data_IF_316244914079
#
_entry.id   IF_316244914079
#
_cell.length_a   1.000
_cell.length_b   1.000
_cell.length_c   1.000
_cell.angle_alpha   90.00
_cell.angle_beta   90.00
_cell.angle_gamma   90.00
#
_symmetry.space_group_name_H-M   'P 1'
#
loop_
_entity.id
_entity.type
_entity.pdbx_description
1 polymer ?
#
# COMPACT_ATOMS: atom_id res chain seq x y z
N UNK A 1 -4.46 10.35 -21.82
CA UNK A 1 -4.54 11.67 -21.29
C UNK A 1 -3.59 10.99 -19.92
N UNK A 2 -4.50 9.83 -19.39
CA UNK A 2 -3.73 9.22 -18.18
C UNK A 2 -2.68 8.74 -17.97
N UNK A 3 -2.32 7.95 -19.35
CA UNK A 3 -1.01 6.98 -19.37
C UNK A 3 0.40 8.03 -19.47
N UNK A 4 0.31 9.41 -19.61
CA UNK A 4 1.35 10.86 -19.31
C UNK A 4 1.56 10.77 -17.89
N UNK A 5 0.47 10.89 -17.09
CA UNK A 5 0.61 11.26 -15.47
C UNK A 5 0.73 10.18 -14.40
N UNK A 6 0.88 8.56 -15.78
CA UNK A 6 0.23 7.60 -14.82
C UNK A 6 1.24 7.25 -13.44
N UNK A 7 3.08 7.74 -13.87
CA UNK A 7 3.77 7.64 -13.03
C UNK A 7 3.68 8.47 -11.90
N UNK A 8 2.95 9.99 -11.62
CA UNK A 8 2.56 10.56 -10.92
C UNK A 8 1.85 9.86 -10.04
N UNK A 9 0.31 9.65 -10.65
CA UNK A 9 -0.85 8.72 -9.66
C UNK A 9 0.07 7.97 -8.81
N UNK A 10 0.75 6.91 -9.66
CA UNK A 10 1.54 5.70 -8.43
C UNK A 10 2.13 5.94 -8.00
N UNK A 11 3.19 7.06 -8.00
CA UNK A 11 3.94 7.43 -6.98
C UNK A 11 3.18 8.13 -6.03
N UNK A 12 1.66 9.17 -5.67
CA UNK A 12 0.75 9.48 -5.19
C UNK A 12 0.44 8.17 -4.20
N UNK A 13 -0.29 7.02 -4.87
CA UNK A 13 -0.86 5.84 -4.33
C UNK A 13 0.28 5.17 -3.53
N UNK A 14 1.74 5.03 -4.28
CA UNK A 14 3.12 3.97 -2.99
C UNK A 14 3.26 4.94 -1.90
N UNK A 15 2.79 6.52 -2.12
CA UNK A 15 3.49 7.48 -0.73
C UNK A 15 2.20 6.94 0.12
N UNK A 16 1.35 7.10 -0.25
CA UNK A 16 -0.40 6.93 0.74
C UNK A 16 0.07 5.56 1.60
N UNK A 17 0.02 4.57 0.37
CA UNK A 17 0.31 3.17 1.08
C UNK A 17 1.27 2.98 2.40
N UNK A 18 2.51 3.23 2.32
CA UNK A 18 3.47 3.53 2.61
C UNK A 18 3.12 4.30 4.37
N UNK A 19 2.42 5.42 4.02
CA UNK A 19 1.74 6.45 5.26
C UNK A 19 0.85 5.63 6.03
N UNK A 20 -0.57 5.08 5.51
CA UNK A 20 -0.87 4.16 5.92
C UNK A 20 -0.55 2.82 6.56
N UNK A 21 0.58 2.37 6.17
CA UNK A 21 1.01 0.84 6.73
C UNK A 21 1.83 1.36 7.42
N UNK A 22 2.13 2.64 7.94
CA UNK A 22 3.00 2.93 9.24
C UNK A 22 1.75 3.03 10.17
N UNK A 23 0.89 4.22 10.18
CA UNK A 23 0.08 4.15 10.65
C UNK A 23 -0.94 2.70 11.36
N UNK A 24 -0.71 1.65 11.05
CA UNK A 24 -1.50 0.56 10.77
C UNK A 24 -0.63 -0.49 11.74
N UNK A 25 1.08 -0.33 11.54
CA UNK A 25 2.01 -0.83 12.36
C UNK A 25 2.09 -0.17 13.66
N UNK A 26 1.69 1.06 13.80
CA UNK A 26 1.81 1.58 15.10
C UNK A 26 0.22 1.45 16.05
N UNK A 27 -0.73 1.69 15.24
CA UNK A 27 -1.78 0.68 15.89
C UNK A 27 -2.08 -0.41 16.57
N UNK A 28 -1.12 -1.21 15.44
CA UNK A 28 -0.93 -3.32 15.76
C UNK A 28 -0.10 -2.59 17.21
N UNK A 29 0.93 -2.14 16.95
CA UNK A 29 1.76 -2.56 18.03
C UNK A 29 1.12 -1.84 19.51
N UNK A 30 0.05 -0.50 19.07
CA UNK A 30 -0.75 -0.39 20.67
C UNK A 30 -1.56 -1.41 21.32
N UNK A 31 -2.37 -2.10 20.35
CA UNK A 31 -3.31 -3.14 20.67
C UNK A 31 -2.49 -4.17 21.57
N UNK A 32 -1.33 -4.78 20.68
CA UNK A 32 -0.64 -5.76 21.12
C UNK A 32 0.18 -5.55 22.73
N UNK A 33 0.00 -4.14 23.04
CA UNK A 33 0.90 -3.41 24.26
C UNK A 33 -0.38 -3.25 25.73
N UNK A 34 -1.51 -2.81 24.70
CA UNK A 34 -2.44 -2.77 25.61
C UNK A 34 -3.07 -3.79 26.20
N UNK A 35 -3.66 -4.37 27.33
CA UNK A 35 -4.81 -5.16 28.19
C UNK A 35 -5.87 -5.29 27.29
N UNK A 36 -5.66 -6.75 26.84
CA UNK A 36 -6.90 -6.91 26.45
C UNK A 36 -8.49 -6.38 26.79
N UNK A 37 -9.52 -5.90 26.46
CA UNK A 37 -10.98 -5.57 26.38
C UNK A 37 -10.55 -4.10 27.05
N UNK A 38 -9.63 -3.34 27.12
CA UNK A 38 -9.19 -2.07 28.13
C UNK A 38 -10.43 -1.13 26.35
N UNK A 39 -10.48 -0.26 26.39
CA UNK A 39 -10.69 0.97 25.87
C UNK A 39 -9.75 1.40 24.80
N UNK A 40 -8.57 1.28 25.04
CA UNK A 40 -7.45 1.35 24.57
C UNK A 40 -7.01 0.34 23.58
N UNK A 41 -7.40 -0.93 23.66
CA UNK A 41 -7.34 -2.02 22.88
C UNK A 41 -7.87 -1.92 22.34
N UNK A 42 -9.71 -2.10 22.24
CA UNK A 42 -10.44 -1.85 21.33
C UNK A 42 -10.32 -0.72 20.08
N UNK A 43 -9.75 0.49 20.56
CA UNK A 43 -9.63 1.54 19.69
C UNK A 43 -8.59 1.59 18.72
N UNK A 44 -7.33 0.91 19.29
CA UNK A 44 -6.28 0.54 18.33
C UNK A 44 -6.80 -0.83 17.58
N UNK A 45 -7.24 -1.30 17.57
CA UNK A 45 -7.66 -2.64 16.71
C UNK A 45 -8.80 -2.23 15.96
N UNK A 46 -9.73 -1.20 16.16
CA UNK A 46 -10.26 -0.93 15.08
C UNK A 46 -9.81 0.39 14.44
N UNK A 47 -8.62 1.12 14.50
CA UNK A 47 -7.79 1.57 13.88
C UNK A 47 -7.42 0.75 13.08
N UNK A 48 -6.77 -0.48 13.40
CA UNK A 48 -6.13 -1.71 13.15
C UNK A 48 -6.95 -1.98 11.38
N UNK A 49 -8.10 -2.14 11.57
CA UNK A 49 -9.11 -3.02 11.02
C UNK A 49 -9.84 -1.92 9.60
N UNK A 50 -9.36 -0.36 10.40
CA UNK A 50 -9.53 1.11 9.13
C UNK A 50 -8.69 1.07 8.16
N UNK A 51 -7.47 0.56 8.86
CA UNK A 51 -6.55 0.74 7.94
C UNK A 51 -5.72 0.01 7.26
N UNK A 52 -6.48 -1.82 6.88
CA UNK A 52 -6.74 -2.75 6.75
C UNK A 52 -7.33 -2.51 5.34
N UNK A 53 -8.67 -1.90 5.39
CA UNK A 53 -9.48 -1.49 4.34
C UNK A 53 -8.74 -0.44 3.51
N UNK A 54 -8.28 0.69 4.03
CA UNK A 54 -7.67 1.13 3.53
C UNK A 54 -6.90 0.86 2.43
N UNK A 55 -5.73 0.19 2.76
CA UNK A 55 -4.60 -0.05 2.19
C UNK A 55 -5.72 -1.38 1.31
N UNK A 56 -6.44 -2.26 1.52
CA UNK A 56 -7.11 -2.85 0.26
C UNK A 56 -7.81 -1.71 -0.95
N UNK A 57 -8.51 -1.11 -0.88
CA UNK A 57 -8.43 0.33 -1.40
C UNK A 57 -7.39 1.00 -2.13
N UNK A 58 -6.57 0.74 -1.95
CA UNK A 58 -5.44 1.38 -2.64
C UNK A 58 -4.83 0.44 -3.66
N UNK A 59 -4.66 -1.04 -2.88
CA UNK A 59 -4.24 -2.04 -3.67
C UNK A 59 -5.28 -2.46 -5.24
N UNK A 60 -6.67 -1.93 -4.70
CA UNK A 60 -7.41 -1.64 -5.85
C UNK A 60 -7.10 -0.44 -7.08
N UNK A 61 -6.75 0.05 -6.57
CA UNK A 61 -6.41 1.41 -7.35
C UNK A 61 -5.33 1.33 -8.38
N UNK A 62 -3.75 0.66 -7.47
CA UNK A 62 -2.55 0.09 -7.83
C UNK A 62 -3.02 -0.80 -9.23
N UNK A 63 -3.93 -1.93 -9.07
CA UNK A 63 -4.22 -2.77 -10.10
C UNK A 63 -5.30 -2.25 -11.04
N UNK A 64 -5.74 -1.15 -10.96
CA UNK A 64 -6.74 -0.22 -12.09
C UNK A 64 -5.65 0.53 -13.03
N UNK A 65 -5.22 1.00 -12.72
CA UNK A 65 -3.74 2.04 -13.01
C UNK A 65 -2.70 0.73 -13.73
N UNK A 66 -2.73 -0.46 -13.31
CA UNK A 66 -1.79 -0.95 -14.39
C UNK A 66 -2.64 -1.68 -15.07
N UNK A 67 -3.99 -2.15 -15.14
CA UNK A 67 -4.86 -2.45 -16.03
C UNK A 67 -4.69 -1.63 -17.08
N UNK A 68 -4.81 -0.32 -16.79
CA UNK A 68 -4.78 1.00 -18.08
C UNK A 68 -3.52 1.27 -18.59
N UNK A 69 -2.50 1.26 -17.88
CA UNK A 69 -1.18 2.10 -18.44
C UNK A 69 0.22 0.81 -18.47
N UNK A 70 -0.35 -0.52 -18.02
CA UNK A 70 0.84 -1.26 -17.93
C UNK A 70 2.03 -0.90 -17.41
N UNK A 71 1.92 -0.61 -16.13
CA UNK A 71 3.33 0.30 -15.44
C UNK A 71 3.87 -0.99 -15.06
N UNK A 72 3.54 -2.42 -14.77
CA UNK A 72 4.32 -2.77 -13.60
C UNK A 72 5.38 -3.64 -14.97
N UNK A 73 5.25 -3.57 -16.31
CA UNK A 73 5.69 -4.22 -17.48
C UNK A 73 7.06 -2.89 -17.39
N UNK A 74 7.12 -1.61 -16.93
CA UNK A 74 7.57 -0.40 -17.61
C UNK A 74 8.79 -0.01 -16.73
N UNK A 75 8.76 -1.30 -15.24
CA UNK A 75 9.53 -0.71 -14.18
C UNK A 75 11.10 -0.34 -14.40
N UNK A 76 11.43 -1.00 -15.62
CA UNK A 76 13.00 -0.38 -15.90
C UNK A 76 12.88 0.46 -16.78
N UNK A 77 11.89 1.57 -16.76
CA UNK A 77 11.96 3.01 -17.44
C UNK A 77 12.72 3.48 -16.09
N UNK A 78 13.31 4.80 -16.16
CA UNK A 78 13.66 5.86 -15.45
C UNK A 78 12.80 6.73 -14.25
N UNK A 79 11.07 7.12 -15.55
CA UNK A 79 10.14 7.37 -14.64
C UNK A 79 9.58 6.73 -13.44
N UNK A 80 10.07 5.28 -13.24
CA UNK A 80 9.27 4.38 -12.54
C UNK A 80 10.53 3.63 -11.29
N UNK A 81 11.71 4.44 -11.25
CA UNK A 81 12.48 3.99 -10.65
C UNK A 81 12.67 4.34 -9.41
N UNK A 82 11.32 4.89 -9.07
CA UNK A 82 10.79 5.52 -7.22
C UNK A 82 10.47 3.98 -6.97
N UNK A 83 9.78 2.94 -7.50
CA UNK A 83 9.10 2.39 -7.07
C UNK A 83 9.86 1.25 -5.83
N UNK A 84 11.10 0.86 -6.61
CA UNK A 84 11.79 0.27 -5.71
C UNK A 84 12.15 0.83 -4.43
N UNK A 85 11.83 2.18 -4.15
CA UNK A 85 11.86 2.29 -2.88
C UNK A 85 10.61 2.00 -1.58
N UNK A 86 9.44 1.24 -2.57
CA UNK A 86 8.49 0.68 -1.50
C UNK A 86 7.97 -0.74 -1.97
N UNK A 87 9.13 -1.40 -2.46
CA UNK A 87 9.20 -2.79 -2.21
C UNK A 87 8.57 -3.32 -1.15
N UNK A 88 9.96 -3.20 -0.23
CA UNK A 88 9.49 -3.52 1.27
C UNK A 88 7.93 -3.29 1.41
N UNK A 89 7.47 -2.00 1.45
CA UNK A 89 6.57 -2.06 1.97
C UNK A 89 5.21 -2.95 1.12
N UNK A 90 5.64 -2.62 0.09
CA UNK A 90 4.46 -3.40 -1.08
C UNK A 90 4.16 -5.49 -1.09
N UNK A 91 5.53 -5.51 -0.39
CA UNK A 91 5.70 -7.08 -0.13
C UNK A 91 4.76 -7.34 1.00
N UNK A 92 5.21 -6.32 2.28
CA UNK A 92 4.55 -6.63 3.46
C UNK A 92 3.07 -6.42 3.54
N UNK A 93 2.16 -6.25 2.56
CA UNK A 93 1.31 -6.17 2.37
C UNK A 93 0.25 -7.09 1.26
N UNK A 94 1.37 -7.83 0.57
CA UNK A 94 0.84 -8.96 -0.43
C UNK A 94 0.61 -8.48 -1.28
N UNK A 95 1.67 -7.33 -1.88
CA UNK A 95 1.93 -7.18 -3.18
C UNK A 95 3.42 -7.63 -3.64
N UNK A 96 3.42 -8.48 -4.84
CA UNK A 96 4.58 -8.67 -5.30
C UNK A 96 5.33 -8.46 -6.99
N UNK A 97 5.66 -7.38 -7.31
CA UNK A 97 6.07 -7.06 -8.25
C UNK A 97 6.73 -7.56 -9.46
N UNK A 98 6.80 -8.99 -9.81
CA UNK A 98 8.02 -9.90 -10.56
C UNK A 98 7.41 -9.99 -12.34
N UNK A 99 7.64 -8.95 -12.85
CA UNK A 99 7.53 -8.72 -14.55
C UNK A 99 5.97 -8.61 -14.56
N UNK A 100 4.84 -8.43 -14.14
CA UNK A 100 3.22 -8.07 -13.26
C UNK A 100 2.78 -8.00 -12.19
N UNK A 101 1.89 -7.14 -11.89
CA UNK A 101 1.31 -6.93 -10.46
C UNK A 101 0.66 -7.90 -9.77
N UNK A 102 1.01 -8.92 -8.70
CA UNK A 102 0.40 -9.86 -8.33
C UNK A 102 -0.12 -9.48 -6.92
N UNK A 103 -1.73 -9.74 -6.51
CA UNK A 103 -2.00 -9.63 -5.22
C UNK A 103 -2.57 -10.71 -4.68
N UNK A 104 -2.26 -11.04 -3.65
CA UNK A 104 -2.28 -12.10 -2.79
C UNK A 104 -3.18 -11.95 -1.48
#
# INVERSE_FOLDING_TARGET
MIKRYAHVILKEILKNIKSVYNKRSKALATSLDAECGTSRYWKSLGDVEHYNKELDDYKADLKQLDDVTQWSKKLHQDRYKFVDKYRDVLHKIGLELDESLRIY
#
